data_IF_835021794026
#
_entry.id   IF_835021794026
#
_cell.length_a   1.000
_cell.length_b   1.000
_cell.length_c   1.000
_cell.angle_alpha   90.00
_cell.angle_beta   90.00
_cell.angle_gamma   90.00
#
_symmetry.space_group_name_H-M   'P 1'
#
loop_
_entity.id
_entity.type
_entity.pdbx_description
1 polymer ?
#
# COMPACT_ATOMS: atom_id res chain seq x y z
N UNK A 1 33.51 -44.96 25.55
CA UNK A 1 32.21 -44.32 24.13
C UNK A 1 33.50 -44.50 23.53
N UNK A 2 33.51 -45.08 22.55
CA UNK A 2 34.36 -45.38 20.74
C UNK A 2 34.06 -44.24 19.89
N UNK A 3 34.64 -43.64 19.20
CA UNK A 3 34.21 -42.54 17.98
C UNK A 3 33.79 -43.17 17.03
N UNK A 4 32.73 -43.17 16.63
CA UNK A 4 32.05 -43.26 15.39
C UNK A 4 32.82 -43.01 14.12
N UNK A 5 33.45 -43.57 13.10
CA UNK A 5 34.31 -43.27 11.81
C UNK A 5 33.39 -42.70 11.03
N UNK A 6 33.30 -41.47 10.41
CA UNK A 6 32.51 -41.02 9.85
C UNK A 6 32.69 -42.03 8.10
N UNK A 7 32.29 -43.01 7.78
CA UNK A 7 32.34 -43.30 6.30
C UNK A 7 31.35 -42.32 5.43
N UNK A 8 31.95 -41.49 4.30
CA UNK A 8 31.07 -41.15 3.60
C UNK A 8 30.57 -42.10 2.43
N UNK A 9 28.91 -42.37 2.88
CA UNK A 9 28.16 -42.83 1.88
C UNK A 9 28.10 -42.50 0.51
N UNK A 10 28.87 -42.50 -0.79
CA UNK A 10 28.74 -42.43 -1.98
C UNK A 10 27.26 -42.83 -2.66
N UNK A 11 25.90 -42.02 -2.80
CA UNK A 11 24.52 -42.60 -3.19
C UNK A 11 25.26 -42.85 -4.82
N UNK A 12 25.34 -44.22 -5.43
CA UNK A 12 25.65 -44.50 -6.72
C UNK A 12 23.98 -44.35 -7.27
N UNK A 13 23.74 -43.79 -7.92
CA UNK A 13 22.54 -43.59 -8.74
C UNK A 13 22.27 -44.76 -9.95
N UNK A 14 21.64 -45.82 -9.13
CA UNK A 14 21.05 -46.81 -10.44
C UNK A 14 20.45 -46.58 -11.67
N UNK A 15 20.89 -46.33 -12.71
CA UNK A 15 19.71 -46.04 -13.85
C UNK A 15 20.58 -45.81 -15.61
N UNK A 16 21.80 -45.35 -14.92
CA UNK A 16 22.81 -45.24 -16.76
C UNK A 16 23.22 -46.48 -17.11
N UNK A 17 22.79 -46.44 -18.28
CA UNK A 17 23.71 -47.91 -19.03
C UNK A 17 25.04 -47.62 -19.60
N UNK A 18 25.88 -48.52 -19.12
CA UNK A 18 27.60 -48.68 -19.29
C UNK A 18 27.94 -48.31 -21.05
N UNK A 19 27.10 -47.23 -21.37
CA UNK A 19 27.91 -47.24 -22.68
C UNK A 19 29.52 -46.51 -22.47
N UNK A 20 29.97 -47.54 -23.03
CA UNK A 20 31.43 -47.72 -23.58
C UNK A 20 32.80 -46.96 -23.00
N UNK A 21 33.40 -47.77 -22.12
CA UNK A 21 34.83 -47.78 -21.50
C UNK A 21 35.62 -47.59 -22.63
N UNK A 22 36.15 -46.19 -23.39
CA UNK A 22 37.01 -46.59 -24.23
C UNK A 22 38.74 -46.38 -23.26
N UNK A 23 39.26 -47.53 -23.09
CA UNK A 23 40.47 -47.16 -22.86
C UNK A 23 41.33 -46.03 -23.48
N UNK A 24 41.56 -44.72 -22.68
CA UNK A 24 42.44 -43.52 -22.22
C UNK A 24 43.73 -44.30 -22.67
N UNK A 25 44.69 -44.49 -23.42
CA UNK A 25 46.29 -44.96 -23.81
C UNK A 25 47.02 -44.60 -22.60
N UNK A 26 47.56 -44.93 -21.83
CA UNK A 26 48.35 -44.78 -20.94
C UNK A 26 49.79 -44.06 -21.40
N UNK A 27 50.34 -43.60 -22.50
CA UNK A 27 51.70 -43.36 -22.52
C UNK A 27 51.52 -41.59 -23.63
N UNK A 28 50.84 -40.86 -23.00
CA UNK A 28 50.87 -39.35 -22.78
C UNK A 28 50.70 -39.05 -21.41
N UNK A 29 51.93 -38.98 -20.78
CA UNK A 29 52.07 -37.81 -19.32
C UNK A 29 52.22 -36.44 -20.38
N UNK A 30 51.00 -35.67 -20.13
CA UNK A 30 51.37 -33.78 -20.34
C UNK A 30 51.96 -33.36 -19.38
N UNK A 31 52.65 -33.31 -19.44
CA UNK A 31 53.10 -32.13 -18.19
C UNK A 31 52.03 -31.35 -17.85
N UNK A 32 51.21 -31.32 -16.75
CA UNK A 32 50.60 -30.58 -16.05
C UNK A 32 50.87 -29.29 -15.58
N UNK A 33 51.58 -28.82 -16.38
CA UNK A 33 51.59 -27.32 -16.16
C UNK A 33 50.40 -26.78 -15.68
N UNK A 34 50.01 -26.62 -14.06
CA UNK A 34 49.38 -25.92 -13.13
C UNK A 34 49.05 -24.73 -14.03
N UNK A 35 48.97 -24.24 -15.02
CA UNK A 35 48.65 -23.18 -14.84
C UNK A 35 47.56 -22.76 -13.73
N UNK A 36 48.43 -22.02 -12.78
CA UNK A 36 47.48 -21.69 -11.84
C UNK A 36 46.84 -20.62 -12.19
N UNK A 37 44.94 -21.20 -12.66
CA UNK A 37 44.63 -20.13 -12.58
C UNK A 37 44.37 -19.00 -12.11
N UNK A 38 44.34 -18.26 -12.98
CA UNK A 38 44.99 -16.79 -12.72
C UNK A 38 44.04 -16.58 -11.30
N UNK A 39 45.33 -16.35 -10.34
CA UNK A 39 44.24 -16.24 -9.01
C UNK A 39 43.66 -15.28 -9.36
N UNK A 40 42.15 -15.46 -9.30
CA UNK A 40 41.08 -14.83 -9.60
C UNK A 40 41.24 -13.44 -8.10
N UNK A 41 42.25 -12.34 -8.35
CA UNK A 41 42.11 -11.50 -7.77
C UNK A 41 40.57 -10.74 -7.18
N UNK A 42 39.70 -11.82 -6.42
CA UNK A 42 38.90 -11.73 -5.94
C UNK A 42 38.79 -10.75 -5.26
N UNK A 43 38.91 -9.16 -6.05
CA UNK A 43 38.61 -7.78 -5.36
C UNK A 43 37.41 -8.08 -3.83
N UNK A 44 38.17 -8.45 -3.09
CA UNK A 44 37.41 -8.02 -1.57
C UNK A 44 37.04 -6.66 -1.82
N UNK A 45 36.04 -6.66 -3.01
CA UNK A 45 35.16 -5.62 -3.13
C UNK A 45 34.38 -5.05 -1.21
N UNK A 46 35.38 -4.47 -1.10
CA UNK A 46 34.82 -3.78 0.93
C UNK A 46 33.24 -4.10 0.46
N UNK A 47 32.57 -5.12 1.34
CA UNK A 47 31.72 -5.33 1.76
C UNK A 47 30.88 -4.48 2.58
N UNK A 48 30.33 -3.43 1.71
CA UNK A 48 29.53 -2.46 2.29
C UNK A 48 28.31 -2.56 3.27
N UNK A 49 28.82 -1.95 4.34
CA UNK A 49 27.72 -2.83 5.33
C UNK A 49 26.59 -3.07 5.11
N UNK A 50 25.42 -3.75 4.95
CA UNK A 50 24.06 -3.84 4.36
C UNK A 50 23.16 -2.89 4.94
N UNK A 51 23.03 -2.41 6.48
CA UNK A 51 22.62 -1.43 6.92
C UNK A 51 22.53 0.28 5.45
N UNK A 52 24.26 0.88 5.27
CA UNK A 52 24.73 1.73 3.94
C UNK A 52 24.01 1.56 2.74
N UNK A 53 24.24 0.12 2.82
CA UNK A 53 23.43 -0.01 1.68
C UNK A 53 21.75 0.10 1.29
N UNK A 54 21.35 0.13 2.11
CA UNK A 54 19.80 -0.52 2.64
C UNK A 54 19.58 1.27 3.19
N UNK A 55 20.42 2.13 3.09
CA UNK A 55 20.51 3.44 3.91
C UNK A 55 20.36 4.26 2.09
N UNK A 56 21.14 3.77 1.48
CA UNK A 56 21.36 4.89 0.02
C UNK A 56 20.37 4.36 -0.65
N UNK A 57 19.94 2.85 -0.64
CA UNK A 57 18.68 2.52 -1.28
C UNK A 57 17.14 2.95 -1.36
N UNK A 58 17.55 3.58 0.09
CA UNK A 58 16.20 3.73 0.53
C UNK A 58 15.61 5.23 0.58
N UNK A 59 16.92 5.89 1.18
CA UNK A 59 17.13 7.20 1.83
C UNK A 59 17.62 8.14 0.98
N UNK A 60 18.36 7.89 0.35
CA UNK A 60 19.20 8.39 -1.04
C UNK A 60 18.67 8.24 -2.33
N UNK A 61 18.37 6.96 -2.76
CA UNK A 61 17.54 6.72 -3.64
C UNK A 61 18.64 6.85 -4.76
N UNK A 62 18.30 7.83 -6.06
CA UNK A 62 18.98 8.17 -7.02
C UNK A 62 20.43 8.93 -6.64
N UNK A 63 20.50 9.66 -5.77
CA UNK A 63 21.37 10.30 -5.23
C UNK A 63 22.50 9.37 -4.51
N UNK A 64 22.15 8.11 -4.44
CA UNK A 64 23.23 6.89 -3.96
C UNK A 64 24.13 6.20 -4.90
N UNK A 65 23.71 6.65 -6.05
CA UNK A 65 24.12 6.32 -7.12
C UNK A 65 25.19 7.47 -7.81
N UNK A 66 25.25 8.68 -7.48
CA UNK A 66 26.01 9.87 -7.42
C UNK A 66 27.02 9.77 -6.71
N UNK A 67 26.79 9.37 -5.73
CA UNK A 67 28.37 9.14 -4.12
C UNK A 67 28.67 7.61 -4.30
N UNK A 68 28.29 7.23 -5.38
CA UNK A 68 28.67 5.56 -5.46
C UNK A 68 29.59 4.99 -6.42
N UNK A 69 30.41 5.66 -6.77
CA UNK A 69 31.61 4.68 -7.99
C UNK A 69 30.72 4.74 -9.10
N UNK A 70 29.48 5.12 -9.45
CA UNK A 70 28.74 4.62 -10.46
C UNK A 70 29.42 5.13 -11.71
N UNK A 71 29.08 4.55 -13.02
CA UNK A 71 29.40 4.75 -13.94
C UNK A 71 28.81 5.73 -14.57
N UNK A 72 29.48 7.14 -15.27
CA UNK A 72 28.93 8.13 -16.09
C UNK A 72 27.54 8.04 -16.33
N UNK A 73 27.00 6.82 -17.38
CA UNK A 73 25.89 6.96 -17.36
C UNK A 73 25.11 6.64 -16.20
N UNK A 74 25.16 5.52 -15.28
CA UNK A 74 24.32 6.26 -13.76
C UNK A 74 23.99 7.11 -13.25
N UNK A 75 25.40 7.97 -13.60
CA UNK A 75 25.11 9.40 -12.97
C UNK A 75 24.24 10.31 -13.50
N UNK A 76 24.04 9.99 -15.11
CA UNK A 76 23.36 10.75 -15.60
C UNK A 76 22.10 10.01 -15.58
N UNK A 77 21.90 9.26 -15.36
CA UNK A 77 20.44 8.68 -15.02
C UNK A 77 19.75 8.92 -13.67
N UNK A 78 20.85 8.86 -12.76
CA UNK A 78 20.19 9.07 -11.33
C UNK A 78 20.09 10.40 -11.19
N UNK A 79 20.87 11.60 -12.26
CA UNK A 79 20.76 13.13 -11.87
C UNK A 79 19.45 13.13 -13.12
N UNK A 80 19.14 12.83 -14.21
CA UNK A 80 17.61 13.00 -14.41
C UNK A 80 16.39 12.43 -13.43
N UNK A 81 16.80 11.68 -13.24
CA UNK A 81 15.66 10.75 -12.20
C UNK A 81 15.48 11.54 -10.84
N UNK A 82 16.48 12.47 -10.34
CA UNK A 82 16.32 13.49 -9.06
C UNK A 82 15.34 14.68 -9.85
N UNK A 83 16.22 15.05 -10.56
CA UNK A 83 16.09 16.29 -11.61
C UNK A 83 14.03 16.15 -11.58
N UNK A 84 13.99 14.69 -12.47
CA UNK A 84 12.16 14.59 -12.89
C UNK A 84 11.28 14.45 -11.18
N UNK A 85 12.43 14.00 -10.51
CA UNK A 85 11.34 13.83 -9.26
C UNK A 85 11.52 15.11 -8.34
N UNK A 86 12.04 15.93 -8.31
CA UNK A 86 11.88 17.12 -7.87
C UNK A 86 10.80 17.93 -8.36
N UNK A 87 11.03 18.07 -10.13
CA UNK A 87 10.39 18.82 -10.97
C UNK A 87 8.70 18.09 -10.62
N UNK A 88 8.84 16.67 -10.62
CA UNK A 88 7.34 16.09 -10.06
C UNK A 88 7.09 16.72 -8.51
N UNK A 89 7.74 16.78 -7.61
CA UNK A 89 6.90 17.31 -6.40
C UNK A 89 6.63 18.90 -7.07
N UNK A 90 7.69 19.59 -7.23
CA UNK A 90 7.43 20.95 -7.67
C UNK A 90 6.07 21.22 -8.25
N UNK A 91 5.80 20.53 -9.41
CA UNK A 91 4.26 20.21 -10.11
C UNK A 91 3.10 19.62 -9.31
N UNK A 92 3.66 19.28 -7.75
CA UNK A 92 2.18 18.75 -7.34
C UNK A 92 1.52 20.45 -6.20
N UNK A 93 2.92 21.27 -6.06
CA UNK A 93 2.36 22.05 -5.02
C UNK A 93 2.00 23.33 -6.30
N UNK A 94 1.02 23.81 -5.43
CA UNK A 94 0.12 25.10 -5.91
C UNK A 94 0.53 26.56 -6.35
N UNK A 95 1.58 27.25 -5.76
CA UNK A 95 2.25 28.20 -6.17
C UNK A 95 2.96 28.07 -7.19
N UNK A 96 3.99 27.12 -7.79
CA UNK A 96 4.89 27.00 -8.73
C UNK A 96 4.14 27.08 -10.18
N UNK A 97 2.62 26.27 -10.02
CA UNK A 97 2.46 26.05 -11.55
C UNK A 97 1.26 26.67 -11.97
N UNK A 98 0.53 28.26 -11.33
CA UNK A 98 0.16 29.11 -11.40
C UNK A 98 -0.08 29.01 -13.38
N UNK A 99 0.84 29.26 -13.87
CA UNK A 99 0.83 29.83 -15.13
C UNK A 99 0.39 28.47 -16.64
N UNK A 100 0.42 26.97 -15.78
CA UNK A 100 0.37 26.09 -16.83
C UNK A 100 -1.08 25.45 -16.73
N UNK A 101 -1.67 24.76 -17.73
CA UNK A 101 -2.85 24.23 -17.78
C UNK A 101 -3.28 22.53 -17.12
N UNK A 102 -4.53 22.18 -16.21
CA UNK A 102 -3.86 21.22 -15.32
C UNK A 102 -3.47 20.03 -15.93
N UNK A 103 -4.32 19.85 -17.43
CA UNK A 103 -4.09 18.81 -18.03
C UNK A 103 -2.66 18.64 -18.46
N UNK A 104 -1.98 19.15 -19.64
CA UNK A 104 -0.52 19.32 -19.64
C UNK A 104 0.71 19.42 -18.12
N UNK A 105 0.41 19.72 -17.28
CA UNK A 105 0.62 19.95 -16.12
C UNK A 105 0.96 18.59 -15.20
N UNK A 106 -0.31 17.69 -15.16
CA UNK A 106 -0.92 16.87 -14.61
C UNK A 106 0.67 15.60 -15.78
N UNK A 107 0.34 15.51 -17.12
CA UNK A 107 0.96 14.99 -18.18
C UNK A 107 2.37 15.09 -17.82
N UNK A 108 3.29 16.01 -17.53
CA UNK A 108 4.37 16.46 -17.42
C UNK A 108 4.78 15.39 -15.54
N UNK A 109 3.82 15.94 -14.79
CA UNK A 109 4.35 15.30 -13.72
C UNK A 109 3.86 13.49 -13.40
N UNK A 110 3.19 13.10 -14.52
CA UNK A 110 2.70 11.56 -14.21
C UNK A 110 4.44 11.49 -14.86
N UNK A 111 4.77 11.44 -16.57
CA UNK A 111 6.06 11.84 -16.98
C UNK A 111 7.07 12.11 -16.03
N UNK A 112 7.54 12.50 -15.58
CA UNK A 112 8.20 12.81 -14.40
C UNK A 112 8.56 11.60 -13.58
N UNK A 113 7.42 11.90 -12.64
CA UNK A 113 7.30 10.51 -12.10
C UNK A 113 7.53 9.09 -11.91
N UNK A 114 6.88 9.01 -13.45
CA UNK A 114 7.07 7.57 -13.99
C UNK A 114 8.44 7.49 -14.32
N UNK A 115 9.34 8.49 -14.96
CA UNK A 115 10.77 8.33 -15.19
C UNK A 115 11.96 7.81 -13.99
N UNK A 116 11.22 8.89 -12.59
CA UNK A 116 11.66 9.08 -11.75
C UNK A 116 11.80 7.11 -11.01
N UNK A 117 10.50 7.15 -10.90
CA UNK A 117 10.03 5.52 -10.37
C UNK A 117 11.12 4.39 -11.18
N UNK A 118 11.00 4.56 -11.89
CA UNK A 118 11.21 3.88 -13.08
C UNK A 118 13.13 3.70 -13.28
N UNK A 119 13.79 4.87 -12.96
CA UNK A 119 15.32 4.71 -12.63
C UNK A 119 15.16 4.38 -11.00
N UNK A 120 14.58 4.29 -9.93
CA UNK A 120 15.22 4.09 -8.82
C UNK A 120 14.37 2.48 -8.55
N UNK A 121 13.06 1.80 -9.49
CA UNK A 121 13.43 0.73 -9.32
C UNK A 121 14.55 -0.60 -9.92
N UNK A 122 14.93 0.06 -11.07
CA UNK A 122 16.38 -0.61 -11.78
C UNK A 122 17.51 -0.86 -10.94
N UNK A 123 17.88 0.92 -10.33
CA UNK A 123 18.76 0.63 -9.34
C UNK A 123 18.74 -0.31 -7.65
N UNK A 124 17.08 -0.56 -7.63
CA UNK A 124 16.93 -1.41 -6.66
C UNK A 124 17.56 -3.27 -7.53
N UNK A 125 16.64 -3.08 -8.08
CA UNK A 125 16.97 -4.53 -9.53
C UNK A 125 18.34 -4.58 -9.18
N UNK A 126 19.33 -3.57 -10.00
CA UNK A 126 20.68 -4.08 -9.56
C UNK A 126 21.36 -4.29 -8.68
N UNK A 127 20.88 -3.04 -7.32
CA UNK A 127 21.68 -3.52 -6.22
C UNK A 127 21.34 -5.02 -5.83
N UNK A 128 20.13 -5.39 -6.12
CA UNK A 128 19.69 -6.57 -5.78
C UNK A 128 20.47 -8.44 -6.61
N UNK A 129 20.83 -7.65 -7.37
CA UNK A 129 21.36 -8.80 -8.90
C UNK A 129 22.62 -8.85 -8.32
N UNK A 130 23.54 -7.94 -7.56
CA UNK A 130 24.99 -8.16 -7.48
C UNK A 130 24.71 -8.64 -5.47
N UNK A 131 25.38 -9.81 -5.38
CA UNK A 131 25.68 -10.04 -4.34
C UNK A 131 26.03 -9.74 -2.82
N UNK A 132 25.87 -8.11 -2.98
CA UNK A 132 25.79 -7.22 -1.75
C UNK A 132 25.37 -7.11 -0.63
N UNK A 133 24.31 -7.28 -0.81
CA UNK A 133 23.03 -7.97 0.79
C UNK A 133 23.32 -9.22 0.81
N UNK A 134 24.21 -9.44 1.86
CA UNK A 134 24.59 -10.34 2.98
C UNK A 134 23.54 -10.17 3.83
N UNK A 135 22.26 -10.78 4.25
CA UNK A 135 21.45 -11.21 5.02
C UNK A 135 22.08 -11.47 6.12
N UNK A 136 23.01 -12.74 6.08
CA UNK A 136 23.58 -12.71 7.73
C UNK A 136 23.78 -11.49 8.51
N UNK A 137 24.23 -10.71 7.45
CA UNK A 137 25.25 -9.42 8.16
C UNK A 137 23.65 -8.39 8.75
N UNK A 138 22.85 -8.58 8.96
CA UNK A 138 21.56 -7.50 9.32
C UNK A 138 21.03 -7.97 10.29
N UNK A 139 20.76 -7.04 11.54
CA UNK A 139 20.17 -7.31 12.67
C UNK A 139 19.27 -8.93 12.70
N UNK A 140 19.51 -9.39 13.95
CA UNK A 140 18.63 -10.60 14.24
C UNK A 140 16.65 -10.60 13.67
N UNK A 141 16.30 -9.33 14.30
CA UNK A 141 15.30 -8.89 14.03
C UNK A 141 15.01 -8.98 12.00
N UNK A 142 15.48 -8.02 11.99
CA UNK A 142 15.37 -7.75 10.38
C UNK A 142 15.39 -9.13 9.52
N UNK A 143 16.27 -9.80 10.10
CA UNK A 143 16.63 -11.41 9.34
C UNK A 143 14.97 -12.17 9.67
N UNK A 144 14.08 -12.20 10.29
CA UNK A 144 13.20 -12.58 10.78
C UNK A 144 12.22 -12.34 9.44
N UNK A 145 11.14 -12.96 9.55
CA UNK A 145 10.04 -12.97 8.82
C UNK A 145 9.05 -11.88 8.78
N UNK A 146 8.27 -11.88 10.27
CA UNK A 146 7.78 -10.76 11.17
C UNK A 146 8.53 -9.36 10.67
N UNK A 147 9.68 -8.78 10.83
CA UNK A 147 10.58 -8.10 10.76
C UNK A 147 10.74 -7.54 9.27
N UNK A 148 10.99 -8.47 8.47
CA UNK A 148 11.09 -7.92 7.14
C UNK A 148 9.77 -8.18 6.99
N UNK A 149 8.50 -8.59 7.19
CA UNK A 149 7.10 -7.94 6.67
C UNK A 149 7.02 -6.61 7.08
N UNK A 150 7.32 -6.05 8.31
CA UNK A 150 6.53 -4.97 9.20
C UNK A 150 7.59 -4.02 8.24
N UNK A 151 9.23 -4.27 7.86
CA UNK A 151 9.95 -3.49 6.85
C UNK A 151 9.17 -3.35 6.02
N UNK A 152 8.51 -4.13 5.26
CA UNK A 152 7.95 -4.04 3.89
C UNK A 152 7.42 -2.79 4.15
N UNK A 153 6.32 -2.62 5.03
CA UNK A 153 5.19 -2.21 5.60
C UNK A 153 6.02 -0.68 5.14
N UNK A 154 6.94 0.08 5.89
CA UNK A 154 7.80 1.39 6.17
C UNK A 154 8.74 1.37 4.71
N UNK A 155 9.26 0.17 3.74
CA UNK A 155 10.29 0.10 3.14
C UNK A 155 9.71 -0.83 1.80
N UNK A 156 8.86 0.02 0.65
CA UNK A 156 8.66 -0.46 0.49
C UNK A 156 9.50 -1.95 -0.60
N UNK A 157 9.63 -3.31 -0.70
CA UNK A 157 9.85 -4.41 -1.11
C UNK A 157 10.59 -4.93 -1.02
N UNK A 158 11.25 -4.21 0.16
CA UNK A 158 12.56 -4.49 1.17
C UNK A 158 12.25 -6.07 1.63
N UNK A 159 11.36 -7.01 2.07
CA UNK A 159 11.14 -8.19 2.19
C UNK A 159 11.33 -9.34 1.36
N UNK A 160 10.56 -8.61 -0.20
CA UNK A 160 11.39 -9.11 -1.17
C UNK A 160 12.54 -9.22 -1.89
N UNK A 161 13.49 -8.47 -1.31
CA UNK A 161 15.04 -7.90 -1.33
C UNK A 161 16.00 -9.00 -1.24
N UNK A 162 15.13 -9.19 0.63
CA UNK A 162 15.96 -10.44 1.35
C UNK A 162 15.35 -11.56 0.90
N UNK A 163 14.76 -11.52 0.62
CA UNK A 163 14.02 -13.18 -0.11
C UNK A 163 14.32 -13.47 -1.75
N UNK A 164 15.33 -12.52 -2.20
CA UNK A 164 15.80 -12.49 -3.44
C UNK A 164 15.21 -12.03 -4.55
N UNK A 165 14.25 -11.76 -4.51
CA UNK A 165 13.22 -11.54 -5.57
C UNK A 165 13.44 -9.98 -5.87
N UNK A 166 14.66 -9.60 -6.53
CA UNK A 166 15.20 -8.52 -7.05
C UNK A 166 13.35 -6.97 -7.98
N UNK A 167 13.05 -8.32 -8.90
CA UNK A 167 12.32 -7.94 -9.76
C UNK A 167 10.85 -7.47 -9.24
N UNK A 168 10.53 -8.48 -8.27
CA UNK A 168 9.00 -8.10 -7.18
C UNK A 168 9.26 -6.87 -6.85
N UNK A 169 10.70 -6.88 -5.52
CA UNK A 169 10.54 -5.81 -4.76
C UNK A 169 10.56 -4.31 -6.09
N UNK A 170 11.52 -3.95 -6.53
CA UNK A 170 11.50 -3.06 -7.86
C UNK A 170 9.52 -2.83 -8.07
N UNK A 171 9.22 -3.23 -8.70
CA UNK A 171 7.62 -3.46 -9.09
C UNK A 171 7.16 -3.26 -7.58
N UNK A 172 7.21 -4.01 -6.67
CA UNK A 172 6.57 -3.17 -4.92
C UNK A 172 6.42 -1.82 -4.53
N UNK A 173 8.28 -1.93 -5.07
CA UNK A 173 8.68 0.06 -5.31
C UNK A 173 7.94 1.17 -5.83
N UNK A 174 7.25 0.69 -7.04
CA UNK A 174 6.76 1.27 -7.95
C UNK A 174 5.30 1.98 -7.91
N UNK A 175 4.68 0.38 -7.34
CA UNK A 175 3.33 0.38 -6.95
C UNK A 175 3.43 1.24 -5.64
N UNK A 176 4.22 1.23 -4.36
CA UNK A 176 4.41 2.78 -3.39
C UNK A 176 4.60 3.67 -4.09
N UNK A 177 5.35 3.67 -5.12
CA UNK A 177 5.60 5.42 -5.77
C UNK A 177 4.29 5.86 -6.12
N UNK A 178 3.49 4.85 -7.01
CA UNK A 178 2.54 5.52 -7.76
C UNK A 178 1.17 5.97 -6.59
N UNK A 179 0.99 4.76 -5.15
CA UNK A 179 -0.16 5.22 -4.60
C UNK A 179 0.26 6.65 -3.98
N UNK A 180 2.00 6.65 -3.51
CA UNK A 180 1.72 8.12 -2.81
C UNK A 180 1.45 9.00 -3.71
N UNK A 181 1.97 9.23 -5.08
CA UNK A 181 1.50 9.62 -5.87
C UNK A 181 0.23 10.29 -6.28
N UNK A 182 -0.45 8.87 -6.51
CA UNK A 182 -1.96 9.42 -6.33
C UNK A 182 -2.73 9.86 -4.69
N UNK A 183 -1.84 9.92 -3.83
CA UNK A 183 -2.05 10.36 -2.46
C UNK A 183 -2.07 11.95 -2.70
N UNK A 184 -1.02 12.17 -3.29
CA UNK A 184 -0.18 13.97 -3.38
C UNK A 184 -1.77 14.42 -4.63
N UNK A 185 -1.50 13.76 -5.82
CA UNK A 185 -2.78 14.29 -6.50
C UNK A 185 -4.34 14.28 -5.82
N UNK A 186 -4.74 13.67 -5.27
CA UNK A 186 -5.87 13.43 -4.54
C UNK A 186 -5.61 14.76 -3.26
N UNK A 187 -4.31 14.99 -2.92
CA UNK A 187 -5.01 15.88 -1.76
C UNK A 187 -4.44 17.35 -2.45
N UNK A 188 -3.79 17.50 -3.48
CA UNK A 188 -3.66 18.68 -4.55
C UNK A 188 -5.64 19.02 -4.66
N UNK A 189 -5.99 18.07 -5.69
CA UNK A 189 -7.44 18.74 -5.75
C UNK A 189 -8.18 18.80 -4.83
N UNK A 190 -8.18 17.96 -3.98
CA UNK A 190 -8.91 18.45 -2.72
C UNK A 190 -8.28 20.25 -2.45
N UNK A 191 -6.84 20.29 -1.79
CA UNK A 191 -6.74 21.48 -1.09
C UNK A 191 -6.61 22.81 -2.47
N UNK A 192 -6.67 22.35 -3.86
CA UNK A 192 -6.46 23.26 -4.83
C UNK A 192 -7.79 24.08 -5.02
N UNK A 193 -8.44 24.67 -4.38
CA UNK A 193 -9.99 25.43 -5.37
C UNK A 193 -9.59 25.92 -6.44
N UNK A 194 -9.72 25.81 -7.34
CA UNK A 194 -10.02 26.53 -8.94
C UNK A 194 -11.43 27.67 -8.46
N UNK A 195 -10.88 28.80 -9.57
CA UNK A 195 -11.71 29.68 -9.42
C UNK A 195 -13.13 29.57 -9.89
N UNK A 196 -13.98 28.04 -9.83
CA UNK A 196 -15.02 27.52 -10.34
C UNK A 196 -15.09 26.51 -9.52
N UNK A 197 -16.95 25.99 -9.73
CA UNK A 197 -17.05 24.69 -9.39
C UNK A 197 -16.86 23.82 -9.87
N UNK A 198 -16.13 22.41 -9.29
CA UNK A 198 -15.79 21.30 -9.71
C UNK A 198 -16.72 21.28 -10.96
N UNK A 199 -15.65 20.48 -11.69
CA UNK A 199 -16.15 19.98 -13.13
C UNK A 199 -16.65 18.57 -13.01
N UNK A 200 -17.68 17.57 -13.64
CA UNK A 200 -17.22 16.39 -13.43
C UNK A 200 -16.50 15.44 -13.71
N UNK A 201 -15.48 16.17 -14.58
CA UNK A 201 -13.76 15.53 -14.42
C UNK A 201 -13.06 15.43 -13.83
N UNK A 202 -12.94 16.56 -13.00
CA UNK A 202 -12.61 16.45 -11.62
C UNK A 202 -12.86 15.59 -10.54
N UNK A 203 -14.46 15.56 -10.44
CA UNK A 203 -14.80 14.66 -9.63
C UNK A 203 -14.44 13.57 -10.02
N UNK A 204 -14.29 12.65 -11.05
CA UNK A 204 -13.91 11.67 -11.71
C UNK A 204 -12.50 11.54 -11.24
N UNK A 205 -11.54 12.25 -11.75
CA UNK A 205 -10.28 12.32 -11.41
C UNK A 205 -10.13 12.06 -10.00
N UNK A 206 -10.87 12.40 -8.99
CA UNK A 206 -10.50 12.79 -7.70
C UNK A 206 -10.97 11.19 -7.11
N UNK A 207 -12.47 10.75 -7.60
CA UNK A 207 -12.62 8.88 -7.54
C UNK A 207 -11.74 8.15 -8.18
N UNK A 208 -11.08 8.26 -9.01
CA UNK A 208 -10.07 7.24 -9.62
C UNK A 208 -8.55 7.65 -8.88
N UNK A 209 -8.06 8.94 -8.26
CA UNK A 209 -7.43 8.73 -7.84
C UNK A 209 -7.25 8.51 -6.50
N UNK A 210 -8.34 8.04 -5.36
CA UNK A 210 -8.62 7.40 -4.18
C UNK A 210 -8.89 5.91 -4.30
N UNK A 211 -9.19 5.58 -5.75
CA UNK A 211 -9.68 4.35 -5.32
C UNK A 211 -7.81 3.21 -5.84
N UNK A 212 -7.30 4.43 -6.89
CA UNK A 212 -5.77 4.15 -7.13
C UNK A 212 -5.12 4.17 -5.68
N UNK A 213 -4.98 5.36 -4.68
CA UNK A 213 -4.68 5.36 -3.34
C UNK A 213 -5.31 3.86 -3.03
N UNK A 214 -6.41 3.42 -2.69
CA UNK A 214 -6.91 2.40 -2.25
C UNK A 214 -6.42 0.78 -2.33
N UNK A 215 -6.52 0.67 -3.92
CA UNK A 215 -5.58 -0.70 -4.15
C UNK A 215 -4.13 -0.80 -4.18
N UNK A 216 -3.47 0.52 -4.83
CA UNK A 216 -2.14 0.75 -3.91
C UNK A 216 -1.64 0.10 -2.95
N UNK A 217 -2.45 0.80 -1.86
CA UNK A 217 -2.34 0.73 -0.36
C UNK A 217 -2.12 -1.05 -0.61
N UNK A 218 -3.24 -1.67 -0.54
CA UNK A 218 -3.26 -3.01 -0.58
C UNK A 218 -2.30 -4.26 -1.25
N UNK A 219 -2.06 -3.76 -2.37
CA UNK A 219 -1.12 -4.27 -3.18
C UNK A 219 0.10 -4.08 -2.37
N UNK A 220 0.65 -2.97 -1.67
CA UNK A 220 1.58 -2.80 -1.03
C UNK A 220 1.75 -3.36 0.34
N UNK A 221 0.54 -3.57 1.02
CA UNK A 221 0.65 -4.77 2.14
C UNK A 221 0.63 -5.81 1.74
N UNK A 222 -0.14 -6.24 0.65
CA UNK A 222 0.49 -8.04 -0.02
C UNK A 222 1.64 -7.96 -0.02
N UNK A 223 2.17 -7.10 -1.07
CA UNK A 223 3.90 -7.46 -1.42
C UNK A 223 4.78 -7.68 0.14
N UNK A 224 4.52 -6.71 1.38
CA UNK A 224 5.09 -6.50 2.49
C UNK A 224 5.12 -8.10 3.36
N UNK A 225 4.13 -8.68 3.11
CA UNK A 225 3.88 -9.66 3.76
C UNK A 225 3.91 -11.00 2.63
N UNK A 226 4.11 -10.95 1.52
CA UNK A 226 4.56 -11.65 0.42
C UNK A 226 6.21 -12.41 0.59
N UNK A 227 6.89 -11.19 1.09
CA UNK A 227 8.75 -10.84 1.49
C UNK A 227 8.74 -11.33 2.57
N UNK A 228 7.60 -11.27 3.79
CA UNK A 228 8.13 -12.46 5.08
C UNK A 228 7.86 -13.49 4.99
N UNK A 229 6.75 -14.23 3.82
CA UNK A 229 6.15 -15.39 3.73
C UNK A 229 7.44 -16.07 2.99
N UNK A 230 8.25 -15.34 2.02
CA UNK A 230 9.41 -15.83 1.37
C UNK A 230 10.69 -15.87 2.26
N UNK A 231 11.05 -15.30 3.35
CA UNK A 231 11.46 -15.34 4.38
C UNK A 231 11.63 -16.92 5.02
N UNK A 232 10.23 -16.70 5.69
CA UNK A 232 9.71 -17.75 6.29
C UNK A 232 9.88 -18.95 5.55
N UNK A 233 9.97 -19.23 4.81
CA UNK A 233 9.60 -20.22 3.46
C UNK A 233 11.50 -20.49 3.08
N UNK A 234 12.49 -19.48 2.96
CA UNK A 234 13.71 -20.10 2.63
C UNK A 234 14.21 -20.44 3.91
N UNK A 235 13.86 -20.16 5.75
CA UNK A 235 14.85 -20.75 6.36
C UNK A 235 14.00 -21.61 6.76
N UNK A 236 13.26 -22.39 7.13
CA UNK A 236 12.83 -23.66 6.89
C UNK A 236 13.11 -25.04 5.76
N UNK A 237 13.53 -26.35 6.38
CA UNK A 237 13.62 -27.19 5.73
C UNK A 237 12.27 -27.39 5.36
N UNK A 238 11.48 -27.81 3.58
CA UNK A 238 9.90 -27.81 3.26
C UNK A 238 9.19 -28.95 4.46
N UNK A 239 8.75 -28.13 5.63
CA UNK A 239 7.60 -28.61 6.67
C UNK A 239 6.66 -27.79 5.83
N UNK A 240 5.48 -28.52 5.38
CA UNK A 240 4.37 -27.44 4.77
C UNK A 240 4.01 -27.11 5.61
N UNK A 241 4.14 -25.38 5.73
CA UNK A 241 3.39 -24.67 6.34
C UNK A 241 2.26 -24.47 6.15
N UNK A 242 1.07 -24.82 7.18
CA UNK A 242 0.22 -24.93 6.62
C UNK A 242 -0.74 -23.63 5.94
N UNK A 243 -1.24 -23.33 5.43
CA UNK A 243 -2.24 -22.77 4.33
C UNK A 243 -2.85 -21.62 5.33
N UNK A 244 -3.15 -22.09 6.65
CA UNK A 244 -4.24 -21.57 7.71
C UNK A 244 -3.50 -20.52 8.21
N UNK A 245 -2.03 -19.98 8.32
CA UNK A 245 -1.06 -19.20 9.01
C UNK A 245 -1.85 -17.22 8.10
N UNK A 246 -1.45 -18.46 6.24
CA UNK A 246 -1.88 -16.56 6.13
C UNK A 246 -3.39 -16.48 5.95
N UNK A 247 -4.21 -17.33 6.14
CA UNK A 247 -5.73 -16.69 6.18
C UNK A 247 -5.79 -16.42 7.58
N UNK A 248 -4.94 -16.81 8.41
CA UNK A 248 -4.95 -16.20 9.96
C UNK A 248 -4.57 -14.74 10.31
N UNK A 249 -3.76 -14.79 9.03
CA UNK A 249 -2.77 -13.12 9.58
C UNK A 249 -3.94 -12.16 8.84
N UNK A 250 -4.51 -12.60 7.69
CA UNK A 250 -5.29 -12.14 6.90
C UNK A 250 -6.44 -11.85 7.82
N UNK A 251 -7.49 -13.03 8.31
CA UNK A 251 -8.36 -12.16 9.33
C UNK A 251 -8.03 -12.09 10.22
N UNK A 252 -6.73 -11.98 11.30
CA UNK A 252 -6.55 -11.07 11.85
C UNK A 252 -6.07 -9.52 11.45
N UNK A 253 -5.97 -9.28 10.40
CA UNK A 253 -5.50 -8.16 9.92
C UNK A 253 -6.75 -7.85 9.53
N UNK A 254 -8.36 -8.30 9.16
CA UNK A 254 -9.51 -7.69 9.04
C UNK A 254 -9.54 -7.62 10.45
N UNK A 255 -9.98 -8.76 11.37
CA UNK A 255 -10.31 -8.42 12.18
C UNK A 255 -10.12 -6.99 12.85
N UNK A 256 -8.57 -6.64 13.39
CA UNK A 256 -7.69 -5.70 13.95
C UNK A 256 -8.07 -4.30 13.09
N UNK A 257 -8.47 -4.07 11.68
CA UNK A 257 -9.15 -3.39 10.87
C UNK A 257 -10.66 -3.06 11.47
N UNK A 258 -11.15 -4.05 11.39
CA UNK A 258 -12.49 -3.86 12.07
C UNK A 258 -12.77 -3.19 13.31
N UNK A 259 -11.60 -3.68 14.32
CA UNK A 259 -11.44 -3.20 15.71
C UNK A 259 -11.01 -1.84 16.36
N UNK A 260 -9.90 -1.88 14.92
CA UNK A 260 -9.30 -0.30 15.03
C UNK A 260 -9.75 0.63 14.22
N UNK A 261 -11.09 0.41 13.79
CA UNK A 261 -11.93 1.30 12.85
C UNK A 261 -13.52 0.91 13.40
N UNK A 262 -13.62 2.07 14.55
CA UNK A 262 -15.53 1.79 14.86
C UNK A 262 -16.48 2.06 13.76
N UNK A 263 -16.65 1.50 12.96
CA UNK A 263 -17.97 2.15 11.63
C UNK A 263 -18.36 3.07 12.35
N UNK A 264 -19.30 3.57 13.37
CA UNK A 264 -19.60 4.97 13.69
C UNK A 264 -18.00 5.84 13.72
N UNK A 265 -17.13 5.88 14.09
CA UNK A 265 -16.79 7.52 13.96
C UNK A 265 -16.13 7.24 11.90
N UNK A 266 -15.79 6.08 11.56
CA UNK A 266 -15.61 6.11 10.14
C UNK A 266 -16.55 7.17 9.11
N UNK A 267 -17.82 6.61 9.69
CA UNK A 267 -19.07 7.42 9.00
C UNK A 267 -19.22 8.59 9.58
N UNK A 268 -18.47 9.16 10.63
CA UNK A 268 -18.85 10.79 11.11
C UNK A 268 -17.71 11.27 10.39
N UNK A 269 -16.27 10.21 10.23
CA UNK A 269 -15.43 11.03 9.52
C UNK A 269 -15.83 11.11 7.91
N UNK A 270 -16.78 10.54 7.38
CA UNK A 270 -16.86 10.55 5.93
C UNK A 270 -17.77 11.59 6.09
N UNK A 271 -19.08 11.76 6.64
CA UNK A 271 -19.74 12.96 6.90
C UNK A 271 -18.98 14.42 6.94
N UNK A 272 -18.28 14.41 7.28
CA UNK A 272 -17.62 15.86 7.77
C UNK A 272 -16.19 16.24 6.52
N UNK A 273 -15.90 14.60 6.19
CA UNK A 273 -15.17 14.91 4.80
C UNK A 273 -16.33 15.43 3.86
N UNK A 274 -17.62 14.72 3.18
CA UNK A 274 -18.81 15.06 2.32
C UNK A 274 -19.17 16.79 2.79
N UNK A 275 -19.22 16.95 4.19
CA UNK A 275 -19.80 18.51 4.50
C UNK A 275 -18.53 19.76 3.85
N UNK A 276 -16.96 19.00 4.21
CA UNK A 276 -15.82 19.56 3.70
C UNK A 276 -16.31 20.07 1.97
N UNK A 277 -16.00 18.76 1.27
CA UNK A 277 -16.11 18.91 0.26
C UNK A 277 -17.33 19.75 -0.58
N UNK A 278 -18.74 19.89 -0.13
CA UNK A 278 -19.84 20.35 -0.35
C UNK A 278 -19.49 21.92 -0.09
N UNK A 279 -18.55 22.32 0.74
CA UNK A 279 -18.58 23.44 1.07
C UNK A 279 -17.29 24.24 -0.45
N UNK A 280 -16.89 23.20 -1.11
CA UNK A 280 -16.02 23.66 -2.43
C UNK A 280 -17.14 23.68 -3.71
N UNK A 281 -18.04 23.05 -3.21
CA UNK A 281 -19.42 23.07 -4.62
C UNK A 281 -18.74 21.25 -5.53
N UNK A 282 -18.15 20.58 -4.74
CA UNK A 282 -18.55 19.23 -5.10
C UNK A 282 -19.91 18.28 -5.23
N UNK A 283 -20.26 17.91 -6.08
CA UNK A 283 -21.38 17.35 -6.06
C UNK A 283 -21.55 15.94 -5.74
N UNK A 284 -21.15 15.15 -6.21
CA UNK A 284 -21.15 13.34 -6.43
C UNK A 284 -20.04 12.55 -6.21
N UNK A 285 -18.71 13.21 -5.58
CA UNK A 285 -18.34 13.17 -4.00
C UNK A 285 -18.61 13.45 -2.79
N UNK A 286 -19.38 14.09 -2.49
CA UNK A 286 -19.81 14.46 -0.89
C UNK A 286 -21.24 13.02 -0.93
N UNK A 287 -22.03 13.08 -2.02
CA UNK A 287 -23.30 12.30 -1.91
C UNK A 287 -22.54 10.73 -1.56
N UNK A 288 -21.80 10.23 -2.58
CA UNK A 288 -21.16 8.81 -2.07
C UNK A 288 -20.66 8.76 -0.58
N UNK A 289 -19.51 9.79 -0.37
CA UNK A 289 -19.28 9.62 1.08
C UNK A 289 -20.60 9.55 2.17
N UNK A 290 -22.06 10.34 2.01
CA UNK A 290 -22.78 10.18 2.85
C UNK A 290 -23.66 8.90 2.56
N UNK A 291 -23.27 8.46 1.23
CA UNK A 291 -24.20 6.99 0.71
C UNK A 291 -23.50 5.63 2.29
N UNK A 292 -21.74 6.18 1.77
CA UNK A 292 -20.92 5.34 2.98
C UNK A 292 -21.04 5.61 4.54
N UNK A 293 -21.21 6.38 4.59
CA UNK A 293 -21.66 6.65 5.99
C UNK A 293 -22.82 6.12 6.38
N UNK A 294 -24.28 6.29 5.49
CA UNK A 294 -25.40 5.53 5.70
C UNK A 294 -25.32 4.24 5.83
N UNK A 295 -24.17 3.41 5.29
CA UNK A 295 -24.14 2.23 5.36
C UNK A 295 -23.32 1.53 6.50
N UNK A 296 -22.60 2.29 6.65
CA UNK A 296 -21.79 1.79 8.15
C UNK A 296 -22.36 2.26 9.32
N UNK A 297 -23.07 3.17 9.21
CA UNK A 297 -24.12 3.55 10.70
C UNK A 297 -25.40 3.64 9.68
N UNK A 298 -26.76 2.64 9.61
CA UNK A 298 -27.44 2.67 9.81
C UNK A 298 -28.24 3.37 10.59
N UNK A 299 -28.20 3.88 11.55
CA UNK A 299 -28.83 4.30 13.08
C UNK A 299 -29.07 5.50 12.70
N UNK A 300 -27.73 6.28 12.04
CA UNK A 300 -28.05 7.97 12.15
C UNK A 300 -28.99 8.07 10.70
N UNK A 301 -30.17 8.87 11.03
CA UNK A 301 -31.18 8.94 9.73
C UNK A 301 -30.52 10.38 8.77
N UNK A 302 -29.94 10.99 9.50
CA UNK A 302 -29.46 12.33 9.03
C UNK A 302 -28.15 11.86 7.67
N UNK A 303 -27.73 10.87 8.03
CA UNK A 303 -26.98 10.62 6.63
C UNK A 303 -27.59 10.29 5.04
N UNK A 304 -28.94 9.66 5.42
CA UNK A 304 -29.95 9.41 4.63
C UNK A 304 -30.56 10.78 4.42
N UNK A 305 -30.37 11.20 5.35
CA UNK A 305 -31.59 12.84 4.56
C UNK A 305 -30.71 13.72 4.01
N UNK A 306 -29.61 13.92 4.43
CA UNK A 306 -27.89 13.93 4.02
C UNK A 306 -27.92 13.80 2.31
N UNK A 307 -27.77 12.68 1.78
CA UNK A 307 -27.50 11.97 0.93
C UNK A 307 -28.54 12.46 -0.07
N UNK A 308 -29.98 12.43 0.54
CA UNK A 308 -31.10 12.66 -0.56
C UNK A 308 -31.17 13.67 -0.81
N UNK A 309 -30.34 14.95 -0.28
CA UNK A 309 -30.64 16.15 -0.70
C UNK A 309 -29.62 16.84 -1.53
N UNK A 310 -28.68 15.84 -1.59
CA UNK A 310 -27.46 16.31 -2.58
C UNK A 310 -27.99 14.98 -3.54
N UNK A 311 -28.68 14.15 -3.55
CA UNK A 311 -28.80 13.26 -4.64
C UNK A 311 -29.83 14.15 -5.99
N UNK A 312 -31.21 14.65 -4.85
CA UNK A 312 -31.66 16.04 -4.88
C UNK A 312 -31.06 17.03 -6.18
N UNK A 313 -29.75 17.74 -5.61
CA UNK A 313 -28.63 18.58 -5.86
C UNK A 313 -28.26 17.98 -7.12
N UNK A 314 -28.46 16.91 -7.53
CA UNK A 314 -27.04 16.15 -8.33
C UNK A 314 -28.12 15.79 -9.91
N UNK A 315 -29.40 16.07 -9.72
CA UNK A 315 -30.47 15.64 -10.65
C UNK A 315 -30.73 14.24 -10.66
N UNK A 316 -30.42 13.59 -9.23
CA UNK A 316 -31.08 12.18 -9.34
C UNK A 316 -32.00 11.96 -8.51
N UNK A 317 -33.65 12.42 -8.41
CA UNK A 317 -34.74 12.24 -8.06
C UNK A 317 -35.05 11.41 -7.73
N UNK A 318 -34.90 9.99 -8.40
CA UNK A 318 -35.47 9.08 -8.04
C UNK A 318 -34.75 8.10 -6.96
N UNK A 319 -32.94 8.19 -6.90
CA UNK A 319 -32.22 7.77 -5.31
C UNK A 319 -32.94 9.04 -4.37
N UNK A 320 -33.02 9.84 -4.51
CA UNK A 320 -33.29 10.91 -3.25
C UNK A 320 -34.70 10.48 -2.81
N UNK A 321 -35.77 10.40 -3.95
CA UNK A 321 -37.21 9.97 -3.80
C UNK A 321 -36.65 8.34 -2.62
N UNK A 322 -36.04 7.27 -3.25
CA UNK A 322 -36.20 6.35 -2.81
C UNK A 322 -35.11 6.29 -1.05
N UNK A 323 -34.29 7.19 -0.87
CA UNK A 323 -33.82 7.57 0.49
C UNK A 323 -34.57 8.27 1.76
N UNK A 324 -36.00 8.76 1.00
CA UNK A 324 -36.73 9.50 2.09
C UNK A 324 -37.94 8.52 2.01
N UNK A 325 -38.20 7.59 1.23
CA UNK A 325 -38.84 6.78 1.53
C UNK A 325 -38.18 5.61 2.68
N UNK A 326 -36.87 5.48 2.37
CA UNK A 326 -36.13 4.23 3.22
C UNK A 326 -36.29 4.89 4.83
N UNK A 327 -36.11 6.19 4.82
CA UNK A 327 -35.89 6.91 6.33
C UNK A 327 -37.34 6.72 6.92
N UNK A 328 -38.51 7.21 5.99
CA UNK A 328 -39.91 7.33 6.27
C UNK A 328 -40.23 5.68 6.97
N UNK A 329 -39.70 4.25 6.31
CA UNK A 329 -40.26 3.53 6.38
C UNK A 329 -39.66 3.03 8.16
N UNK A 330 -38.07 3.12 8.09
CA UNK A 330 -37.89 3.12 9.57
C UNK A 330 -38.17 3.77 10.66
N UNK A 331 -38.51 5.16 10.81
CA UNK A 331 -38.75 6.07 11.52
C UNK A 331 -39.96 5.39 11.60
N UNK A 332 -41.45 5.06 11.16
CA UNK A 332 -42.11 4.32 11.11
C UNK A 332 -42.71 3.33 12.04
N UNK A 333 -41.47 2.13 11.91
CA UNK A 333 -41.20 1.09 12.82
C UNK A 333 -41.45 1.86 14.22
N UNK A 334 -39.67 2.62 14.34
CA UNK A 334 -39.61 2.87 16.06
C UNK A 334 -41.16 3.68 16.31
N UNK A 335 -41.76 4.98 16.03
CA UNK A 335 -42.77 5.18 16.28
C UNK A 335 -44.16 4.29 16.48
N UNK A 336 -44.27 3.28 15.92
CA UNK A 336 -45.31 2.42 15.87
C UNK A 336 -44.71 1.31 17.25
N UNK A 337 -43.58 1.05 17.57
CA UNK A 337 -42.57 0.57 18.72
C UNK A 337 -42.77 1.04 20.14
N UNK A 338 -42.38 2.50 20.09
CA UNK A 338 -42.64 3.09 21.07
C UNK A 338 -44.09 3.70 21.48
N UNK A 339 -45.01 3.93 20.58
CA UNK A 339 -46.20 3.86 20.82
C UNK A 339 -47.18 2.65 21.21
N UNK A 340 -46.22 1.56 20.76
CA UNK A 340 -47.07 0.43 22.09
C UNK A 340 -46.47 0.14 23.18
N UNK A 341 -45.03 0.68 23.31
CA UNK A 341 -44.00 0.41 24.34
C UNK A 341 -44.63 1.69 25.55
N UNK A 342 -44.94 2.82 25.18
CA UNK A 342 -45.18 3.79 26.09
C UNK A 342 -46.39 3.29 27.46
N UNK A 343 -46.05 3.35 28.42
CA UNK A 343 -47.18 3.30 29.45
C UNK A 343 -48.21 4.11 28.99
N UNK A 344 -49.62 3.74 28.77
CA UNK A 344 -50.50 4.73 29.05
C UNK A 344 -50.45 5.47 30.35
N UNK A 345 -50.40 6.72 29.98
CA UNK A 345 -50.48 7.89 31.35
C UNK A 345 -51.18 7.61 32.06
N UNK A 346 -51.27 6.73 33.21
CA UNK A 346 -52.31 6.83 34.42
C UNK A 346 -52.95 7.70 34.08
N UNK A 347 -54.56 7.67 34.06
CA UNK A 347 -55.90 8.64 33.32
C UNK A 347 -55.14 9.57 34.94
N UNK A 348 -54.87 10.40 34.75
CA UNK A 348 -55.09 11.46 36.08
C UNK A 348 -56.41 11.51 35.86
N UNK A 349 -56.99 10.72 36.63
CA UNK A 349 -59.01 11.26 36.68
C UNK A 349 -58.62 11.34 38.66
N UNK A 350 -58.72 12.49 38.71
CA UNK A 350 -59.02 13.22 39.84
C UNK A 350 -57.60 14.29 40.61
N UNK A 351 -57.64 15.62 40.46
CA UNK A 351 -58.28 16.11 41.32
C UNK A 351 -58.11 17.56 41.16
N UNK A 352 -59.47 18.01 40.85
CA UNK A 352 -59.29 19.23 41.85
C UNK A 352 -58.84 20.60 41.05
N UNK A 353 -59.85 21.47 40.85
CA UNK A 353 -59.99 22.87 40.57
C UNK A 353 -59.30 23.51 41.45
N UNK A 354 -58.32 24.23 41.87
CA UNK A 354 -57.80 25.11 42.45
C UNK A 354 -57.72 26.32 41.70
N UNK A 355 -58.62 27.17 42.07
CA UNK A 355 -58.68 28.82 41.56
C UNK A 355 -57.52 29.69 41.47
N UNK A 356 -56.89 29.98 40.95
CA UNK A 356 -56.17 31.04 41.72
C UNK A 356 -56.30 32.63 41.11
N UNK A 357 -56.74 32.74 41.58
CA UNK A 357 -57.16 34.60 41.88
C UNK A 357 -55.73 35.37 41.05
N UNK A 358 -56.27 36.45 40.25
CA UNK A 358 -55.55 37.49 40.03
C UNK A 358 -55.40 38.42 41.13
N UNK A 359 -54.72 38.95 41.16
CA UNK A 359 -54.08 40.25 41.89
C UNK A 359 -54.46 41.48 40.68
N UNK A 360 -55.07 42.71 41.13
CA UNK A 360 -55.49 43.71 40.64
C UNK A 360 -53.94 44.63 40.78
#
# INVERSE_FOLDING_TARGET
MPASDGKRQIWIIPGESPGGFVPIPADRAPGHRVVAAPIARRQRRSETRPLRLLARLYGLGPLGALFGGATRGEQILAGTALGAGVLWLLLQLPPVAAGLPALPRLGLALLCGGLALAAWSRELALAAGQRRLNRDRLPAWMRGSGGAALLGLTLPGFGLLLAGRARRAALAFVNAGLTLGALCAAAGLILTPGPGKPSAAVELCLGGTLLAVALGALLWVAGALDGGRLLANAARRPRAVPADRFALALLLALMLFGAAFDPAELASDLDAIAASLQARDFRHVPLACELWALRLDPSRPEYALRAADLAAASDRPTLAGALLYSVRERWQVCTVRFGREWPRRPRLDGHAAVGAALPQ
#
